data_IF_427071784148
#
_entry.id   IF_427071784148
#
_cell.length_a   1.000
_cell.length_b   1.000
_cell.length_c   1.000
_cell.angle_alpha   90.00
_cell.angle_beta   90.00
_cell.angle_gamma   90.00
#
_symmetry.space_group_name_H-M   'P 1'
#
loop_
_entity.id
_entity.type
_entity.pdbx_description
1 polymer ?
#
# COMPACT_ATOMS: atom_id res chain seq x y z
N UNK A 1 -24.24 7.74 -9.58
CA UNK A 1 -22.33 7.66 -9.50
C UNK A 1 -22.17 5.84 -9.11
N UNK A 2 -22.26 5.53 -10.14
CA UNK A 2 -21.89 3.78 -10.42
C UNK A 2 -21.28 3.24 -9.05
N UNK A 3 -21.14 2.79 -7.82
CA UNK A 3 -20.34 2.52 -6.39
C UNK A 3 -19.72 1.13 -7.27
N UNK A 4 -18.58 0.80 -8.08
CA UNK A 4 -17.86 -0.04 -8.08
C UNK A 4 -17.14 -1.06 -6.88
N UNK A 5 -18.17 -1.75 -7.20
CA UNK A 5 -17.28 -3.02 -5.40
C UNK A 5 -15.90 -3.57 -6.82
N UNK A 6 -14.86 -3.13 -6.20
CA UNK A 6 -13.78 -4.13 -6.29
C UNK A 6 -13.14 -4.70 -5.47
N UNK A 7 -13.04 -6.27 -5.68
CA UNK A 7 -12.49 -6.96 -4.70
C UNK A 7 -11.23 -7.40 -4.70
N UNK A 8 -10.27 -7.29 -3.67
CA UNK A 8 -8.91 -6.77 -3.31
C UNK A 8 -8.24 -8.28 -2.36
N UNK A 9 -7.82 -8.96 -2.94
CA UNK A 9 -6.97 -10.49 -2.56
C UNK A 9 -5.47 -10.06 -2.56
N UNK A 10 -4.89 -10.55 -1.34
CA UNK A 10 -3.30 -10.85 -1.83
C UNK A 10 -3.17 -11.96 -1.31
N UNK A 11 -1.74 -12.55 -1.28
CA UNK A 11 -1.29 -13.31 -1.94
C UNK A 11 0.03 -12.81 -1.31
N UNK A 12 0.94 -14.03 -0.70
CA UNK A 12 2.28 -14.36 -0.16
C UNK A 12 3.04 -14.99 -0.78
N UNK A 13 4.33 -15.20 -1.79
CA UNK A 13 4.79 -15.90 -2.50
C UNK A 13 5.57 -15.83 -2.41
N UNK A 14 6.39 -17.27 -2.46
CA UNK A 14 7.59 -17.38 -2.32
C UNK A 14 8.54 -17.71 -4.03
N UNK A 15 9.91 -17.65 -4.12
CA UNK A 15 10.47 -17.36 -5.13
C UNK A 15 10.11 -18.70 -6.59
N UNK A 16 9.93 -19.88 -6.21
CA UNK A 16 9.59 -20.77 -6.94
C UNK A 16 8.00 -20.51 -7.13
N UNK A 17 6.76 -20.29 -6.47
CA UNK A 17 5.69 -19.83 -7.05
C UNK A 17 5.57 -18.47 -7.66
N UNK A 18 6.20 -17.42 -7.22
CA UNK A 18 6.43 -16.49 -7.99
C UNK A 18 6.66 -16.81 -9.62
N UNK A 19 8.00 -17.43 -9.94
CA UNK A 19 8.45 -18.04 -10.91
C UNK A 19 7.64 -18.86 -11.62
N UNK A 20 6.65 -19.83 -11.39
CA UNK A 20 6.02 -20.95 -11.77
C UNK A 20 4.55 -19.96 -12.18
N UNK A 21 3.75 -19.44 -11.77
CA UNK A 21 2.86 -18.04 -11.43
C UNK A 21 3.06 -17.38 -13.01
N UNK A 22 4.45 -16.48 -13.07
CA UNK A 22 4.30 -15.68 -13.90
C UNK A 22 4.67 -16.44 -15.55
N UNK A 23 5.55 -17.58 -15.57
CA UNK A 23 5.35 -18.25 -16.48
C UNK A 23 4.10 -18.82 -16.86
N UNK A 24 3.26 -19.01 -15.78
CA UNK A 24 1.81 -19.92 -16.80
C UNK A 24 0.90 -18.54 -16.80
N UNK A 25 0.77 -17.61 -16.08
CA UNK A 25 -0.10 -16.27 -16.78
C UNK A 25 0.71 -15.18 -18.15
N UNK A 26 1.43 -15.49 -18.51
CA UNK A 26 1.98 -14.87 -19.65
C UNK A 26 0.94 -14.49 -20.70
N UNK A 27 0.37 -15.76 -21.06
CA UNK A 27 -0.39 -15.90 -21.75
C UNK A 27 -1.87 -14.90 -21.85
N UNK A 28 -1.96 -14.49 -20.75
CA UNK A 28 -3.06 -14.03 -20.05
C UNK A 28 -3.16 -12.59 -19.72
N UNK A 29 -1.83 -12.15 -19.65
CA UNK A 29 -1.42 -10.94 -19.16
C UNK A 29 -0.48 -9.88 -19.57
N UNK A 30 -0.74 -8.51 -19.86
CA UNK A 30 0.33 -8.01 -20.23
C UNK A 30 0.77 -7.00 -19.22
N UNK A 31 1.77 -5.90 -19.33
CA UNK A 31 2.38 -4.76 -18.48
C UNK A 31 1.31 -3.96 -18.41
N UNK A 32 0.79 -3.30 -17.66
CA UNK A 32 0.53 -2.03 -17.28
C UNK A 32 0.81 -0.61 -17.55
N UNK A 33 0.40 0.75 -17.92
CA UNK A 33 1.00 1.55 -18.17
C UNK A 33 2.29 1.97 -17.56
N UNK A 34 2.21 1.87 -15.92
CA UNK A 34 3.07 2.02 -15.26
C UNK A 34 4.41 0.59 -14.54
N UNK A 35 4.41 0.01 -15.58
CA UNK A 35 4.70 -1.31 -15.22
C UNK A 35 5.79 -1.63 -14.05
N UNK A 36 7.06 -0.99 -13.82
CA UNK A 36 7.93 -1.10 -13.14
C UNK A 36 7.65 0.06 -12.11
N UNK A 37 8.04 0.10 -10.91
CA UNK A 37 7.76 1.53 -10.29
C UNK A 37 8.19 1.25 -8.87
N UNK A 38 9.54 2.17 -7.94
CA UNK A 38 9.53 2.21 -7.13
C UNK A 38 8.01 2.71 -6.47
N UNK A 39 8.04 1.99 -5.03
CA UNK A 39 6.81 2.75 -4.50
C UNK A 39 7.35 3.14 -2.76
N UNK A 40 7.05 4.45 -2.31
CA UNK A 40 7.86 5.00 -1.00
C UNK A 40 6.48 5.59 -0.39
N UNK A 41 6.15 4.72 1.28
CA UNK A 41 5.09 5.33 1.42
C UNK A 41 5.62 5.35 2.87
N UNK A 42 5.46 6.83 3.44
CA UNK A 42 5.61 7.00 4.43
C UNK A 42 4.05 7.29 5.66
N UNK A 43 3.51 6.25 6.03
CA UNK A 43 2.58 6.71 7.38
C UNK A 43 2.32 7.07 8.22
N UNK A 44 1.19 7.74 8.54
CA UNK A 44 0.97 8.81 9.61
C UNK A 44 0.23 8.00 10.67
N UNK A 45 0.75 8.24 12.23
CA UNK A 45 0.01 8.17 12.93
C UNK A 45 -0.18 8.76 14.02
N UNK A 46 -0.57 8.43 15.46
CA UNK A 46 -0.78 9.03 16.81
C UNK A 46 0.21 8.44 17.70
N UNK A 47 1.06 9.41 18.51
CA UNK A 47 1.67 9.21 19.43
C UNK A 47 1.68 8.06 20.09
N UNK A 48 0.20 7.14 20.34
CA UNK A 48 -0.04 5.78 20.82
C UNK A 48 -0.16 4.48 19.53
N UNK A 49 0.17 4.99 18.08
CA UNK A 49 -0.16 4.25 17.43
C UNK A 49 -1.63 3.70 17.03
N UNK A 50 -2.60 4.74 17.21
CA UNK A 50 -3.88 3.84 16.32
C UNK A 50 -4.52 3.53 15.63
N UNK A 51 -3.72 4.60 14.64
CA UNK A 51 -3.98 3.71 12.82
C UNK A 51 -3.45 2.69 12.97
N UNK A 52 -2.04 1.90 13.33
CA UNK A 52 -1.68 1.17 12.75
C UNK A 52 -2.24 -0.17 13.76
N UNK A 53 -2.07 -0.01 15.38
CA UNK A 53 -3.21 -0.80 16.12
C UNK A 53 -5.00 -1.34 15.50
N UNK A 54 -5.50 -0.06 14.98
CA UNK A 54 -6.65 -0.73 14.42
C UNK A 54 -6.27 -1.79 13.14
N UNK A 55 -5.89 -0.41 12.39
CA UNK A 55 -5.39 -1.91 11.00
C UNK A 55 -4.94 -3.30 11.16
N UNK A 56 -4.15 -3.73 12.82
CA UNK A 56 -3.66 -5.08 12.96
C UNK A 56 -5.27 -5.62 13.76
N UNK A 57 -6.15 -5.03 14.56
CA UNK A 57 -6.84 -5.82 15.00
C UNK A 57 -8.49 -5.86 14.08
N UNK A 58 -8.47 -5.00 13.05
CA UNK A 58 -9.59 -5.32 11.92
C UNK A 58 -10.77 -4.80 12.36
N UNK A 59 -11.21 -3.69 13.14
CA UNK A 59 -12.43 -3.49 13.50
C UNK A 59 -13.08 -3.53 12.25
N UNK A 60 -14.67 -2.83 12.48
CA UNK A 60 -15.49 -2.77 11.18
C UNK A 60 -15.31 -1.64 10.60
N UNK A 61 -14.51 -0.49 11.25
CA UNK A 61 -14.54 0.94 11.18
C UNK A 61 -12.60 0.99 11.12
N UNK A 62 -12.26 1.34 9.85
CA UNK A 62 -10.31 1.66 9.90
C UNK A 62 -9.85 2.42 9.07
N UNK A 63 -8.95 3.50 9.46
CA UNK A 63 -8.30 3.93 8.84
C UNK A 63 -6.99 4.29 8.37
N UNK A 64 -5.87 4.88 7.29
CA UNK A 64 -4.76 4.60 7.00
C UNK A 64 -4.79 6.07 6.29
N UNK A 65 -3.15 6.88 6.94
CA UNK A 65 -3.19 8.28 6.26
C UNK A 65 -1.79 7.82 5.89
N UNK A 66 -1.14 8.05 4.49
CA UNK A 66 -0.15 8.15 4.22
C UNK A 66 0.32 9.11 2.95
N UNK A 67 1.44 9.66 3.15
CA UNK A 67 2.47 10.32 1.94
C UNK A 67 2.97 9.10 1.28
N UNK A 68 2.74 9.13 0.02
CA UNK A 68 3.19 8.57 -1.26
C UNK A 68 4.12 9.16 -2.51
N UNK A 69 4.88 8.77 -2.52
CA UNK A 69 5.78 9.03 -3.81
C UNK A 69 6.38 7.58 -5.03
N UNK A 70 6.21 7.72 -5.90
CA UNK A 70 6.72 7.48 -7.01
C UNK A 70 8.52 7.59 -7.48
N UNK A 71 9.31 6.98 -6.60
CA UNK A 71 10.41 6.69 -6.76
C UNK A 71 11.04 7.89 -5.69
N UNK A 72 12.21 8.60 -5.53
CA UNK A 72 12.68 8.79 -4.65
C UNK A 72 12.11 10.73 -4.63
N UNK A 73 11.48 10.88 -3.42
CA UNK A 73 11.26 12.74 -3.48
C UNK A 73 11.45 13.06 -2.21
N UNK A 74 12.19 14.55 -2.84
CA UNK A 74 12.34 15.83 -1.90
C UNK A 74 12.21 17.02 -2.41
N UNK A 75 12.17 17.99 -1.08
CA UNK A 75 11.86 19.41 -0.83
C UNK A 75 10.76 19.73 -2.39
N UNK A 76 10.39 20.31 -2.97
CA UNK A 76 9.43 20.87 -3.61
C UNK A 76 8.82 19.75 -4.80
N UNK A 77 9.27 18.40 -4.67
CA UNK A 77 8.27 17.32 -5.60
C UNK A 77 6.97 17.35 -5.26
N UNK A 78 6.21 16.69 -5.98
CA UNK A 78 4.84 16.41 -5.74
C UNK A 78 5.13 14.53 -5.27
N UNK A 79 4.81 14.91 -3.97
CA UNK A 79 3.89 13.65 -3.09
C UNK A 79 2.39 13.63 -3.44
N UNK A 80 1.81 12.69 -3.18
CA UNK A 80 0.67 11.96 -2.94
C UNK A 80 0.12 11.75 -1.43
N UNK A 81 -0.78 12.72 -0.59
CA UNK A 81 -1.48 12.16 0.20
C UNK A 81 -2.44 11.63 0.46
N UNK A 82 -2.48 10.13 1.19
CA UNK A 82 -4.00 9.44 0.73
C UNK A 82 -4.63 8.73 2.35
N UNK A 83 -5.56 8.90 1.66
CA UNK A 83 -6.88 8.55 3.06
C UNK A 83 -7.68 7.17 2.41
N UNK A 84 -7.06 6.24 2.97
CA UNK A 84 -7.72 4.59 3.17
C UNK A 84 -9.08 4.70 4.15
N UNK A 85 -9.87 4.51 3.88
CA UNK A 85 -10.59 4.03 5.02
C UNK A 85 -11.42 2.45 4.57
N UNK A 86 -11.68 2.03 5.61
CA UNK A 86 -12.46 0.73 5.17
C UNK A 86 -13.38 0.74 6.15
N UNK A 87 -14.70 0.30 5.66
CA UNK A 87 -15.93 0.06 6.52
C UNK A 87 -16.42 -1.34 6.33
N UNK A 88 -17.02 -1.85 6.92
CA UNK A 88 -17.78 -2.90 6.43
C UNK A 88 -17.80 -4.00 5.36
N UNK A 89 -16.28 -4.37 5.21
CA UNK A 89 -15.46 -4.97 4.01
C UNK A 89 -15.09 -3.69 2.56
N UNK A 90 -15.92 -2.77 2.42
CA UNK A 90 -15.89 -1.34 1.30
C UNK A 90 -14.36 -0.57 1.60
N UNK A 91 -13.92 -0.52 0.86
CA UNK A 91 -13.13 0.52 0.70
C UNK A 91 -12.69 1.69 -0.35
N UNK A 92 -12.97 2.76 0.45
CA UNK A 92 -12.58 4.16 0.40
C UNK A 92 -11.01 4.62 -0.13
N UNK A 93 -10.64 5.26 -1.18
CA UNK A 93 -9.54 5.65 -1.07
C UNK A 93 -9.55 7.14 -1.52
N UNK A 94 -9.46 8.42 -0.86
CA UNK A 94 -8.72 9.55 -1.19
C UNK A 94 -7.77 9.77 -1.27
N UNK A 95 -7.41 10.49 -2.29
CA UNK A 95 -6.25 11.06 -2.72
C UNK A 95 -5.47 12.48 -3.56
N UNK A 96 -4.74 13.05 -3.26
CA UNK A 96 -4.64 14.35 -3.77
C UNK A 96 -2.92 14.87 -3.36
N UNK A 97 -1.97 15.74 -4.05
CA UNK A 97 -1.09 16.14 -4.57
C UNK A 97 -0.60 17.40 -3.52
N UNK A 98 0.51 17.33 -3.02
CA UNK A 98 1.36 18.24 -1.70
C UNK A 98 2.63 18.14 -2.60
N UNK A 99 3.43 19.09 -1.71
CA UNK A 99 4.89 19.49 -1.64
C UNK A 99 5.20 18.32 -0.85
N UNK A 100 6.44 17.77 -1.51
CA UNK A 100 7.06 16.53 -0.58
C UNK A 100 7.69 17.47 1.09
N UNK A 101 8.32 18.89 0.73
CA UNK A 101 9.07 19.57 2.11
C UNK A 101 7.46 19.62 3.21
N UNK A 102 6.40 19.50 2.76
CA UNK A 102 5.33 20.11 3.51
C UNK A 102 4.91 19.04 4.48
N UNK A 103 4.27 17.92 3.85
CA UNK A 103 4.51 16.53 4.78
C UNK A 103 5.35 16.49 4.99
N UNK A 104 6.85 15.78 5.10
CA UNK A 104 7.61 15.91 5.88
C UNK A 104 7.87 17.09 7.00
N UNK A 105 7.61 18.01 6.71
CA UNK A 105 7.58 19.32 8.37
C UNK A 105 6.39 18.64 9.06
N UNK A 106 5.21 18.62 8.10
CA UNK A 106 4.06 18.66 8.98
C UNK A 106 2.48 18.56 8.47
N UNK A 107 2.31 17.73 7.88
CA UNK A 107 0.96 16.82 7.66
C UNK A 107 0.03 17.94 7.55
N UNK A 108 -0.36 18.78 8.54
CA UNK A 108 -1.41 19.15 9.41
C UNK A 108 -1.40 20.92 8.50
N UNK A 109 -0.06 21.35 8.48
CA UNK A 109 -0.04 22.22 7.88
C UNK A 109 0.13 22.37 6.44
N UNK A 110 -0.25 21.51 5.53
CA UNK A 110 -0.31 21.04 3.87
C UNK A 110 -1.10 21.90 3.69
N UNK A 111 -0.95 22.80 2.27
CA UNK A 111 -2.11 23.39 1.93
C UNK A 111 -3.14 22.49 0.54
N UNK A 112 -4.20 21.47 1.36
CA UNK A 112 -5.03 21.11 0.89
C UNK A 112 -5.94 22.09 -0.47
N UNK A 113 -5.98 20.90 -2.05
CA UNK A 113 -6.38 21.57 -2.81
C UNK A 113 -8.26 21.80 -2.22
N UNK A 114 -8.64 22.91 -2.13
CA UNK A 114 -10.31 23.43 -1.75
C UNK A 114 -10.85 21.99 -2.46
N UNK A 115 -11.20 20.75 -2.51
CA UNK A 115 -12.02 19.75 -2.65
C UNK A 115 -12.40 19.16 -1.70
N UNK A 116 -13.00 18.40 -2.14
CA UNK A 116 -14.13 17.06 -1.04
C UNK A 116 -12.77 16.48 -0.78
N UNK A 117 -12.13 15.76 -1.40
CA UNK A 117 -11.02 14.93 -0.73
C UNK A 117 -10.09 15.94 0.36
N UNK A 118 -9.91 16.57 -0.52
CA UNK A 118 -8.74 18.05 0.80
C UNK A 118 -9.60 17.95 1.85
N UNK A 119 -10.96 18.42 2.10
CA UNK A 119 -11.58 18.71 3.59
C UNK A 119 -12.02 17.32 4.04
N UNK A 120 -12.18 16.03 3.50
CA UNK A 120 -12.03 14.41 4.04
C UNK A 120 -10.70 14.59 4.51
N UNK A 121 -9.39 14.64 4.16
CA UNK A 121 -8.20 14.78 4.93
C UNK A 121 -8.32 15.72 6.41
N UNK A 122 -8.51 16.42 6.06
CA UNK A 122 -8.36 17.71 6.79
C UNK A 122 -9.60 17.51 7.98
N UNK A 123 -10.47 16.83 7.65
CA UNK A 123 -11.46 16.14 8.83
C UNK A 123 -10.43 14.87 9.56
N UNK A 124 -9.97 13.87 9.22
CA UNK A 124 -8.56 13.19 9.14
C UNK A 124 -8.21 13.56 10.47
N UNK A 125 -7.24 14.51 9.40
CA UNK A 125 -6.51 15.21 10.45
C UNK A 125 -6.97 15.89 11.86
N UNK A 126 -8.12 16.25 11.76
CA UNK A 126 -9.07 17.18 12.97
C UNK A 126 -9.43 16.37 13.98
N UNK A 127 -9.70 15.29 13.60
CA UNK A 127 -10.35 14.35 14.27
C UNK A 127 -9.22 13.19 15.41
N UNK A 128 -8.41 12.89 14.47
CA UNK A 128 -6.88 12.44 15.63
C UNK A 128 -6.18 13.07 15.74
N UNK A 129 -6.09 14.55 15.86
CA UNK A 129 -4.92 15.70 16.44
C UNK A 129 -3.76 15.42 15.90
N UNK A 130 -2.84 15.02 16.38
CA UNK A 130 -1.71 15.54 15.98
C UNK A 130 -1.46 14.01 15.37
N UNK A 131 -0.50 14.12 14.16
CA UNK A 131 -0.09 12.50 13.18
C UNK A 131 0.85 12.60 12.85
N UNK A 132 1.73 11.97 13.57
CA UNK A 132 3.22 12.73 12.90
C UNK A 132 3.41 10.89 11.84
N UNK A 133 4.84 11.33 11.28
CA UNK A 133 5.42 10.32 10.55
C UNK A 133 5.90 8.88 11.43
N UNK A 134 5.35 7.92 11.18
CA UNK A 134 5.17 6.88 12.35
C UNK A 134 6.54 5.46 10.99
N UNK A 135 5.89 5.57 10.22
CA UNK A 135 6.71 4.12 9.45
C UNK A 135 6.85 4.05 8.40
N UNK A 136 7.69 4.42 7.79
CA UNK A 136 8.22 3.91 6.60
C UNK A 136 7.87 2.65 5.60
N UNK A 137 7.43 2.81 4.50
CA UNK A 137 7.38 1.21 3.46
C UNK A 137 8.02 1.53 2.24
N UNK A 138 9.16 0.75 1.87
CA UNK A 138 9.85 1.23 0.26
C UNK A 138 9.04 -0.57 -0.16
N UNK A 139 8.94 -0.64 -1.77
CA UNK A 139 9.01 -2.00 -2.38
C UNK A 139 9.07 -1.57 -3.88
N UNK A 140 9.98 -2.28 -4.76
CA UNK A 140 9.31 -2.48 -6.06
C UNK A 140 7.91 -2.66 -6.64
N UNK A 141 7.44 -2.61 -7.59
CA UNK A 141 6.40 -2.94 -7.99
C UNK A 141 6.20 -3.07 -9.24
N UNK A 142 5.82 -4.55 -9.86
CA UNK A 142 6.05 -4.77 -11.03
C UNK A 142 4.10 -4.87 -11.14
N UNK A 143 3.42 -4.31 -12.13
CA UNK A 143 2.01 -4.26 -12.38
C UNK A 143 1.97 -4.59 -13.91
N UNK A 144 0.82 -5.94 -14.00
CA UNK A 144 -0.03 -6.27 -15.33
C UNK A 144 -1.21 -5.79 -15.36
N UNK A 145 -2.31 -6.03 -16.28
CA UNK A 145 -3.66 -6.12 -16.73
C UNK A 145 -3.90 -6.92 -17.56
N UNK A 146 -4.92 -7.75 -17.02
CA UNK A 146 -5.56 -8.66 -17.85
C UNK A 146 -5.72 -8.32 -19.55
N UNK A 147 -4.88 -9.41 -20.65
CA UNK A 147 -5.28 -9.10 -22.07
C UNK A 147 -6.68 -8.92 -22.35
N UNK A 148 -7.53 -9.73 -21.52
CA UNK A 148 -9.41 -9.84 -22.22
C UNK A 148 -9.71 -9.49 -20.95
N UNK A 149 -9.47 -9.18 -19.70
CA UNK A 149 -10.08 -8.98 -18.52
C UNK A 149 -9.87 -7.68 -18.36
N UNK A 150 -10.16 -6.36 -18.81
CA UNK A 150 -9.83 -4.91 -18.75
C UNK A 150 -9.91 -4.40 -17.15
N UNK A 151 -10.47 -5.09 -16.66
CA UNK A 151 -11.07 -5.09 -14.80
C UNK A 151 -10.12 -6.13 -14.35
N UNK A 152 -9.30 -6.58 -14.59
CA UNK A 152 -8.18 -7.39 -13.49
C UNK A 152 -6.70 -6.61 -13.81
N UNK A 153 -6.97 -6.51 -12.79
CA UNK A 153 -5.15 -5.75 -12.59
C UNK A 153 -4.58 -6.82 -11.07
N UNK A 154 -3.00 -6.82 -11.55
CA UNK A 154 -2.63 -8.11 -11.15
C UNK A 154 -1.13 -6.76 -10.56
N UNK A 155 -0.63 -6.82 -9.42
CA UNK A 155 0.69 -6.07 -8.61
C UNK A 155 1.39 -7.31 -7.97
N UNK A 156 2.56 -7.11 -8.17
CA UNK A 156 3.82 -7.95 -7.63
C UNK A 156 4.82 -6.52 -6.61
N UNK A 157 4.51 -6.94 -5.60
CA UNK A 157 5.15 -5.63 -4.60
C UNK A 157 6.79 -6.68 -4.06
N UNK A 158 8.13 -6.58 -4.65
CA UNK A 158 9.04 -7.38 -4.32
C UNK A 158 9.84 -6.31 -3.29
N UNK A 159 11.36 -6.90 -3.06
CA UNK A 159 12.26 -5.89 -2.10
C UNK A 159 11.06 -5.54 -1.36
N UNK A 160 10.43 -5.24 -0.16
CA UNK A 160 9.75 -4.90 0.74
C UNK A 160 10.21 -4.52 1.89
N UNK A 161 10.85 -3.38 2.00
CA UNK A 161 11.76 -2.78 2.98
C UNK A 161 10.96 -1.71 4.15
N UNK A 162 11.14 -1.41 5.48
CA UNK A 162 10.77 -0.17 6.37
C UNK A 162 11.79 0.13 7.09
N UNK A 163 11.37 0.99 7.40
CA UNK A 163 11.96 1.92 9.06
C UNK A 163 11.51 2.45 9.81
N UNK A 164 11.70 3.17 11.16
CA UNK A 164 11.08 3.68 11.81
C UNK A 164 11.58 4.89 12.43
N UNK A 165 13.28 5.05 11.64
CA UNK A 165 13.77 6.30 12.22
C UNK A 165 14.38 6.80 10.64
N UNK A 166 14.74 7.98 10.67
CA UNK A 166 15.03 8.95 9.10
C UNK A 166 13.63 8.69 8.35
N UNK A 167 12.72 9.27 8.55
CA UNK A 167 11.61 9.04 8.16
C UNK A 167 11.60 10.37 6.74
N UNK A 168 11.89 9.69 5.77
CA UNK A 168 11.33 10.37 4.53
C UNK A 168 10.75 9.27 3.65
N UNK A 169 11.17 10.34 2.13
CA UNK A 169 10.38 9.50 1.30
C UNK A 169 11.67 9.17 0.11
N UNK A 170 12.72 8.89 0.32
CA UNK A 170 13.91 8.75 -0.07
C UNK A 170 14.32 7.07 0.74
N UNK A 171 15.20 6.94 -0.34
CA UNK A 171 16.21 5.14 0.18
C UNK A 171 16.86 5.79 0.86
N UNK A 172 17.26 4.64 2.09
CA UNK A 172 18.30 4.61 3.19
C UNK A 172 18.89 3.43 3.49
N UNK A 173 19.75 3.48 2.73
CA UNK A 173 20.71 1.93 2.47
C UNK A 173 21.13 1.21 3.93
N UNK A 174 20.92 2.51 5.01
CA UNK A 174 21.58 2.22 6.58
C UNK A 174 20.41 1.72 7.24
N UNK A 175 19.33 2.66 7.42
CA UNK A 175 17.82 2.09 7.98
C UNK A 175 16.79 1.44 7.47
N UNK A 176 16.64 0.84 6.10
CA UNK A 176 15.57 0.44 5.16
C UNK A 176 16.02 -1.26 5.86
N UNK A 177 15.05 -1.70 6.23
CA UNK A 177 15.35 -3.21 6.43
C UNK A 177 14.36 -4.12 5.90
N UNK A 178 14.82 -5.14 5.66
CA UNK A 178 13.60 -5.76 5.02
C UNK A 178 12.69 -6.74 6.24
N UNK A 179 11.49 -6.31 4.99
CA UNK A 179 10.35 -6.10 6.15
C UNK A 179 9.55 -7.66 5.89
N UNK A 180 9.95 -8.51 4.44
CA UNK A 180 9.45 -10.12 3.75
C UNK A 180 10.65 -10.70 3.22
N UNK A 181 10.79 -11.39 3.03
CA UNK A 181 11.70 -12.43 1.54
C UNK A 181 10.74 -12.73 0.60
N UNK A 182 9.97 -12.84 0.95
CA UNK A 182 8.23 -12.95 -0.40
C UNK A 182 7.82 -11.89 -0.92
N UNK A 183 7.66 -12.54 -1.95
CA UNK A 183 6.69 -11.29 -2.95
C UNK A 183 5.01 -11.76 -2.65
N UNK A 184 4.95 -9.54 -2.34
CA UNK A 184 3.09 -9.21 -2.30
C UNK A 184 2.65 -9.72 -3.50
N UNK A 185 1.66 -10.67 -3.76
CA UNK A 185 0.71 -9.93 -5.09
C UNK A 185 -0.23 -9.47 -4.67
N UNK A 186 -1.13 -8.63 -5.25
CA UNK A 186 -2.31 -8.24 -4.70
C UNK A 186 -2.75 -8.03 -6.23
N UNK A 187 -4.42 -9.01 -6.55
CA UNK A 187 -5.28 -8.95 -7.59
C UNK A 187 -6.85 -7.95 -7.24
N UNK A 188 -6.75 -7.09 -8.15
CA UNK A 188 -7.72 -6.42 -7.98
C UNK A 188 -9.12 -6.62 -9.44
N UNK A 189 -10.15 -7.38 -8.96
CA UNK A 189 -11.39 -7.77 -9.68
C UNK A 189 -12.48 -6.80 -9.80
N UNK A 190 -13.30 -6.67 -10.46
CA UNK A 190 -14.21 -6.12 -10.43
C UNK A 190 -15.67 -6.99 -9.98
N UNK A 191 -15.81 -8.15 -10.70
CA UNK A 191 -16.37 -9.07 -11.05
C UNK A 191 -15.88 -10.64 -10.24
N UNK A 192 -15.79 -11.35 -10.91
CA UNK A 192 -15.54 -12.78 -10.23
C UNK A 192 -13.89 -12.82 -11.24
N UNK A 193 -13.42 -13.61 -10.72
CA UNK A 193 -12.36 -14.25 -10.83
C UNK A 193 -12.37 -15.27 -11.87
N UNK A 194 -10.99 -14.69 -13.02
CA UNK A 194 -11.39 -15.32 -14.38
C UNK A 194 -10.98 -17.15 -14.12
N UNK A 195 -11.67 -18.10 -14.62
CA UNK A 195 -10.96 -19.12 -14.06
C UNK A 195 -9.86 -19.91 -14.48
N UNK A 196 -9.19 -19.44 -15.56
CA UNK A 196 -7.87 -19.83 -15.66
C UNK A 196 -6.91 -19.35 -14.68
N UNK A 197 -7.27 -18.05 -13.68
CA UNK A 197 -6.59 -17.11 -12.53
C UNK A 197 -6.52 -18.34 -11.50
N UNK A 198 -7.96 -18.97 -11.36
CA UNK A 198 -8.40 -19.53 -10.19
C UNK A 198 -7.27 -21.11 -10.37
N UNK A 199 -7.41 -21.47 -11.47
CA UNK A 199 -6.70 -22.97 -11.90
C UNK A 199 -5.27 -22.90 -11.14
N UNK A 200 -4.84 -21.54 -12.02
CA UNK A 200 -3.07 -21.26 -11.75
C UNK A 200 -2.76 -21.09 -10.56
N UNK A 201 -3.64 -20.44 -10.05
CA UNK A 201 -3.26 -20.44 -8.24
C UNK A 201 -3.48 -21.53 -7.31
N UNK A 202 -4.76 -22.38 -7.63
CA UNK A 202 -4.92 -23.51 -7.16
C UNK A 202 -3.59 -24.76 -7.30
N UNK A 203 -3.17 -24.67 -8.53
CA UNK A 203 -2.35 -25.71 -8.95
C UNK A 203 -1.15 -25.26 -8.35
N UNK A 204 -0.44 -23.94 -8.08
CA UNK A 204 1.03 -23.66 -7.53
C UNK A 204 0.27 -23.68 -6.14
N UNK A 205 -0.88 -23.95 -5.54
CA UNK A 205 -1.25 -24.37 -4.01
C UNK A 205 -0.90 -22.47 -3.19
N UNK A 206 -1.43 -21.21 -4.22
CA UNK A 206 -1.47 -20.06 -3.77
C UNK A 206 -2.84 -19.38 -3.59
N UNK A 207 -2.82 -19.60 -2.02
CA UNK A 207 -4.08 -19.12 -1.38
C UNK A 207 -4.09 -17.82 -0.91
N UNK A 208 -5.83 -16.71 -0.79
CA UNK A 208 -5.24 -15.65 -0.12
C UNK A 208 -4.81 -15.27 1.14
N UNK A 209 -4.46 -14.52 1.50
CA UNK A 209 -4.03 -14.13 3.26
C UNK A 209 -3.98 -12.62 3.10
N UNK A 210 -4.51 -12.69 4.44
CA UNK A 210 -4.60 -10.90 5.37
C UNK A 210 -3.10 -10.24 5.17
N UNK A 211 -2.68 -9.56 4.31
CA UNK A 211 -1.04 -8.82 4.83
C UNK A 211 -1.53 -7.50 4.74
N UNK A 212 -0.86 -6.52 5.91
CA UNK A 212 -0.45 -4.89 6.33
C UNK A 212 0.94 -4.86 5.92
N UNK A 213 1.22 -4.33 5.30
CA UNK A 213 2.46 -3.94 4.85
C UNK A 213 3.14 -2.82 6.20
N UNK A 214 1.99 -2.25 6.61
CA UNK A 214 2.18 -1.28 8.16
C UNK A 214 2.22 -2.04 9.59
N UNK A 215 1.27 -3.14 9.15
CA UNK A 215 0.52 -3.67 10.03
C UNK A 215 2.13 -4.45 10.67
N UNK A 216 2.89 -5.04 9.31
CA UNK A 216 3.80 -6.12 9.96
C UNK A 216 5.09 -5.54 10.44
N UNK A 217 5.45 -4.39 9.83
CA UNK A 217 6.57 -3.32 10.10
C UNK A 217 6.47 -2.79 11.47
N UNK A 218 4.86 -2.65 12.15
CA UNK A 218 4.64 -2.19 13.54
C UNK A 218 5.07 -3.54 14.42
N UNK A 219 4.79 -4.87 14.08
CA UNK A 219 4.94 -5.46 14.78
C UNK A 219 5.88 -6.43 14.53
N UNK A 220 6.95 -5.93 13.98
CA UNK A 220 8.22 -6.18 13.75
C UNK A 220 9.17 -5.24 14.60
N UNK A 221 8.86 -3.68 14.60
CA UNK A 221 9.16 -2.81 15.52
C UNK A 221 9.16 -3.36 16.99
N UNK A 222 8.36 -3.76 17.41
CA UNK A 222 7.67 -3.97 18.89
C UNK A 222 8.54 -5.29 19.19
N UNK A 223 8.77 -6.04 18.38
CA UNK A 223 9.95 -7.28 18.62
C UNK A 223 11.23 -6.76 18.60
N UNK A 224 11.69 -5.78 17.75
CA UNK A 224 12.81 -5.54 18.03
C UNK A 224 13.57 -4.74 19.28
N UNK A 225 12.17 -4.07 19.61
CA UNK A 225 12.47 -3.16 21.24
C UNK A 225 12.31 -4.27 22.36
N UNK A 226 12.07 -5.10 22.18
CA UNK A 226 11.80 -6.18 23.46
C UNK A 226 13.54 -7.01 23.55
N UNK A 227 14.23 -7.00 22.67
CA UNK A 227 15.22 -7.43 22.63
C UNK A 227 16.51 -6.63 23.18
#
# INVERSE_FOLDING_TARGET
METFQRFEKKYLLNDEQYASLMEQMKEHIVPDKFYQTMIRSLYYDTDDHELVRRSIEKPEYKEKLRARSYGDSKGNDEVFVELKKKYDGIVYKRRTQVCCKDVLNDIATCHFKDSQVGKEILYALNYYGKLSPSIYIGCKRTSYVGKKEEDLRITFDEEISYRTRNLSLQKDDDDDRPLTDKTVMELKIKDAMPLWLADILDENKVYPQSYSKVGNAFLKQLQGEML
#
